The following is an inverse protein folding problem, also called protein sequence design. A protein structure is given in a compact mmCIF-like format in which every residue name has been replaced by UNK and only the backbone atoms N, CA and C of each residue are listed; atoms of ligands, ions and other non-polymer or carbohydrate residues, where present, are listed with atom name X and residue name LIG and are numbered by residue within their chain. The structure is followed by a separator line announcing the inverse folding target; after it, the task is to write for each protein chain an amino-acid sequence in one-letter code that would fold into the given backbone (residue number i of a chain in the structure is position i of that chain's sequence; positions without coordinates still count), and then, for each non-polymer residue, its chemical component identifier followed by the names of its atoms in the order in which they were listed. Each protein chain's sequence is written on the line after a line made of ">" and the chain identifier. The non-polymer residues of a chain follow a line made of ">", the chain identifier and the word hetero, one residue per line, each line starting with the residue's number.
data_IF_756972793337
#
_entry.id   IF_756972793337
#
_cell.length_a   1.000
_cell.length_b   1.000
_cell.length_c   1.000
_cell.angle_alpha   90.00
_cell.angle_beta   90.00
_cell.angle_gamma   90.00
#
_symmetry.space_group_name_H-M   'P 1'
#
loop_
_entity.id
_entity.type
_entity.pdbx_description
1 polymer ?
#
# COMPACT_ATOMS: atom_id res chain seq x y z
N UNK A 1 25.13 -29.91 -48.69
CA UNK A 1 24.29 -30.52 -47.47
C UNK A 1 24.96 -30.38 -46.08
N UNK A 2 24.43 -29.37 -45.65
CA UNK A 2 24.99 -28.92 -43.92
C UNK A 2 24.52 -30.23 -42.66
N UNK A 3 25.47 -30.29 -42.50
CA UNK A 3 24.96 -31.59 -40.97
C UNK A 3 24.58 -31.04 -39.92
N UNK A 4 23.08 -30.90 -39.86
CA UNK A 4 22.42 -30.26 -38.60
C UNK A 4 23.09 -31.17 -37.98
N UNK A 5 23.58 -30.48 -36.78
CA UNK A 5 24.16 -31.31 -35.26
C UNK A 5 23.04 -31.41 -34.93
N UNK A 6 22.06 -32.14 -34.50
CA UNK A 6 20.80 -32.08 -33.33
C UNK A 6 21.38 -32.38 -31.83
N UNK A 7 20.75 -31.86 -30.91
CA UNK A 7 21.22 -31.13 -29.17
C UNK A 7 21.50 -32.94 -28.62
N UNK A 8 22.32 -32.94 -28.21
CA UNK A 8 22.60 -34.22 -27.34
C UNK A 8 21.85 -34.42 -26.06
N UNK A 9 21.26 -35.66 -26.12
CA UNK A 9 20.12 -36.12 -24.65
C UNK A 9 21.25 -35.38 -23.57
N UNK A 10 22.19 -35.32 -23.51
CA UNK A 10 23.25 -35.34 -22.38
C UNK A 10 22.80 -33.58 -21.84
N UNK A 11 22.95 -33.10 -22.76
CA UNK A 11 22.64 -31.58 -22.94
C UNK A 11 21.73 -30.89 -22.69
N UNK A 12 20.27 -32.02 -22.45
CA UNK A 12 19.14 -31.53 -22.83
C UNK A 12 18.87 -31.77 -21.06
N UNK A 13 19.45 -32.88 -20.81
CA UNK A 13 18.88 -32.98 -19.19
C UNK A 13 20.47 -31.90 -18.03
N UNK A 14 20.96 -31.74 -18.87
CA UNK A 14 22.65 -31.37 -17.67
C UNK A 14 21.63 -29.92 -17.61
N UNK A 15 20.90 -29.02 -18.84
CA UNK A 15 20.17 -28.15 -19.04
C UNK A 15 18.92 -27.85 -17.65
N UNK A 16 18.36 -29.10 -17.60
CA UNK A 16 16.77 -29.13 -16.88
C UNK A 16 17.38 -29.06 -15.45
N UNK A 17 18.78 -30.16 -15.22
CA UNK A 17 19.01 -29.99 -13.66
C UNK A 17 19.45 -28.75 -13.22
N UNK A 18 20.73 -27.56 -14.12
CA UNK A 18 21.05 -26.29 -13.67
C UNK A 18 19.90 -25.76 -13.52
N UNK A 19 19.01 -25.70 -14.01
CA UNK A 19 17.60 -24.98 -14.16
C UNK A 19 16.69 -25.43 -12.59
N UNK A 20 17.16 -26.44 -12.68
CA UNK A 20 16.22 -26.89 -11.20
C UNK A 20 16.93 -26.67 -9.93
N UNK A 21 18.37 -26.71 -9.97
CA UNK A 21 19.00 -25.89 -8.57
C UNK A 21 18.82 -24.43 -8.94
N UNK A 22 19.24 -23.99 -9.94
CA UNK A 22 18.38 -22.72 -9.63
C UNK A 22 17.22 -22.05 -8.79
N UNK A 23 16.24 -22.50 -9.88
CA UNK A 23 15.03 -22.22 -9.12
C UNK A 23 14.95 -22.79 -8.15
N UNK A 24 15.27 -24.10 -7.41
CA UNK A 24 14.88 -24.52 -5.84
C UNK A 24 15.70 -23.46 -4.58
N UNK A 25 17.10 -22.76 -5.18
CA UNK A 25 17.53 -21.42 -4.26
C UNK A 25 16.99 -20.25 -4.89
N UNK A 26 16.46 -19.75 -5.65
CA UNK A 26 16.20 -18.59 -5.91
C UNK A 26 14.50 -18.79 -5.32
N UNK A 27 13.70 -19.18 -5.46
CA UNK A 27 12.02 -19.41 -5.46
C UNK A 27 12.22 -19.01 -4.33
N UNK A 28 12.31 -19.19 -2.77
CA UNK A 28 11.95 -18.67 -1.58
C UNK A 28 12.64 -17.44 -1.40
N UNK A 29 13.88 -16.66 -1.61
CA UNK A 29 13.97 -15.71 -2.13
C UNK A 29 12.78 -14.75 -2.64
N UNK A 30 12.77 -15.08 -3.74
CA UNK A 30 11.40 -13.99 -5.24
C UNK A 30 10.24 -14.25 -3.67
N UNK A 31 9.07 -15.22 -3.15
CA UNK A 31 8.69 -15.35 -2.02
C UNK A 31 8.58 -14.09 -0.86
N UNK A 32 9.78 -13.93 -0.24
CA UNK A 32 10.45 -13.58 0.85
C UNK A 32 10.20 -11.69 0.40
N UNK A 33 10.78 -11.86 -0.83
CA UNK A 33 10.68 -10.24 -1.37
C UNK A 33 9.24 -9.29 -1.48
N UNK A 34 8.30 -10.17 -2.00
CA UNK A 34 7.04 -9.78 -2.00
C UNK A 34 6.41 -9.21 -1.02
N UNK A 35 6.13 -10.35 -0.16
CA UNK A 35 5.63 -10.17 0.87
C UNK A 35 6.68 -8.66 1.51
N UNK A 36 8.35 -8.30 1.72
CA UNK A 36 8.48 -7.71 2.00
C UNK A 36 8.38 -5.88 1.77
N UNK A 37 8.14 -6.14 0.13
CA UNK A 37 7.59 -4.81 -0.72
C UNK A 37 6.39 -4.46 -0.47
N UNK A 38 5.22 -5.31 0.20
CA UNK A 38 3.75 -5.06 0.54
C UNK A 38 4.15 -4.17 1.72
N UNK A 39 4.72 -4.94 3.04
CA UNK A 39 4.75 -4.44 4.31
C UNK A 39 5.48 -2.88 4.29
N UNK A 40 6.75 -2.92 3.38
CA UNK A 40 7.29 -0.96 3.04
C UNK A 40 6.20 -0.38 2.49
N UNK A 41 5.42 -0.92 1.25
CA UNK A 41 4.26 0.17 0.54
C UNK A 41 3.00 -0.19 1.95
N UNK A 42 2.98 -0.86 2.75
CA UNK A 42 2.19 -0.21 3.74
C UNK A 42 2.69 0.88 5.06
N UNK A 43 3.50 0.52 5.13
CA UNK A 43 4.31 1.50 6.34
C UNK A 43 4.40 2.82 5.64
N UNK A 44 4.54 2.71 3.86
CA UNK A 44 4.41 3.93 2.98
C UNK A 44 2.93 4.98 3.02
N UNK A 45 1.83 4.10 3.41
CA UNK A 45 0.60 4.21 3.49
C UNK A 45 0.15 5.08 4.59
N UNK A 46 0.90 4.34 5.96
CA UNK A 46 1.04 4.86 7.11
C UNK A 46 1.50 6.37 6.72
N UNK A 47 2.93 6.47 6.32
CA UNK A 47 3.14 7.56 7.16
C UNK A 47 2.88 8.88 5.94
N UNK A 48 2.49 8.60 4.72
CA UNK A 48 1.58 8.95 3.85
C UNK A 48 0.29 9.72 4.00
N UNK A 49 -0.82 8.98 5.15
CA UNK A 49 -1.46 9.35 5.73
C UNK A 49 -1.88 10.15 7.22
N UNK A 50 -0.65 9.79 7.57
CA UNK A 50 0.07 10.94 8.85
C UNK A 50 0.21 12.27 8.46
N UNK A 51 0.75 12.17 7.46
CA UNK A 51 1.30 13.48 7.12
C UNK A 51 -0.03 14.15 6.23
N UNK A 52 -0.35 13.75 5.39
CA UNK A 52 -1.94 13.96 5.21
C UNK A 52 -2.76 15.06 6.10
N UNK A 53 -3.09 14.04 7.18
CA UNK A 53 -3.80 14.22 8.37
C UNK A 53 -3.19 15.71 9.17
N UNK A 54 -1.84 15.68 9.06
CA UNK A 54 -1.34 16.99 9.84
C UNK A 54 -1.42 18.02 9.03
N UNK A 55 -1.17 18.11 7.69
CA UNK A 55 -1.21 18.86 6.75
C UNK A 55 -2.52 19.54 6.22
N UNK A 56 -3.33 18.89 6.02
CA UNK A 56 -5.05 19.51 6.28
C UNK A 56 -5.23 19.92 7.10
N UNK A 57 -4.58 19.03 8.06
CA UNK A 57 -4.89 20.33 9.58
C UNK A 57 -4.32 21.18 9.74
N UNK A 58 -3.10 21.47 9.21
CA UNK A 58 -2.53 22.99 8.92
C UNK A 58 -3.22 23.94 8.27
N UNK A 59 -3.65 23.80 7.05
CA UNK A 59 -4.46 24.19 5.96
C UNK A 59 -5.82 24.85 6.30
N UNK A 60 -6.54 23.77 7.14
CA UNK A 60 -7.65 24.17 7.88
C UNK A 60 -7.69 25.34 8.88
N UNK A 61 -6.87 25.31 9.77
CA UNK A 61 -6.32 25.99 10.78
C UNK A 61 -5.96 27.67 10.10
N UNK A 62 -5.20 27.76 9.02
CA UNK A 62 -4.87 28.83 8.56
C UNK A 62 -6.27 29.32 7.55
N UNK A 63 -7.01 28.51 7.11
CA UNK A 63 -7.92 29.15 6.10
C UNK A 63 -9.27 29.07 7.58
N UNK A 64 -9.41 28.91 8.72
CA UNK A 64 -10.48 29.05 9.26
C UNK A 64 -11.69 28.46 8.84
N UNK A 65 -11.51 26.99 8.21
CA UNK A 65 -12.57 26.51 6.88
C UNK A 65 -12.94 25.30 7.60
N UNK A 66 -13.55 24.52 7.72
CA UNK A 66 -13.74 23.10 7.27
C UNK A 66 -13.82 22.20 6.08
N UNK A 67 -13.59 23.37 4.97
CA UNK A 67 -13.47 22.61 3.70
C UNK A 67 -11.84 23.32 3.33
N UNK A 68 -11.03 22.80 2.70
CA UNK A 68 -9.68 23.18 1.87
C UNK A 68 -9.41 22.49 0.68
N UNK A 69 -9.09 23.76 -0.36
CA UNK A 69 -8.83 22.84 -1.51
C UNK A 69 -7.57 23.31 -1.66
N UNK A 70 -7.04 21.51 -2.28
CA UNK A 70 -5.83 21.65 -2.76
C UNK A 70 -5.67 21.51 -4.27
N UNK A 71 -4.86 21.80 -5.02
CA UNK A 71 -4.57 21.37 -6.44
C UNK A 71 -6.18 21.89 -7.13
N UNK A 72 -7.18 22.59 -6.79
CA UNK A 72 -7.92 23.01 -7.69
C UNK A 72 -9.52 21.82 -6.57
N UNK A 73 -9.11 21.24 -6.14
CA UNK A 73 -9.66 19.83 -5.67
C UNK A 73 -10.46 20.15 -4.01
N UNK A 74 -12.07 20.63 -3.70
CA UNK A 74 -12.27 20.64 -2.35
C UNK A 74 -12.23 19.26 -1.51
N UNK A 75 -11.85 19.40 -0.41
CA UNK A 75 -11.81 18.53 0.51
C UNK A 75 -12.54 18.89 1.74
N UNK A 76 -13.73 17.67 2.10
CA UNK A 76 -14.14 17.97 3.66
C UNK A 76 -13.47 17.89 5.09
N UNK A 77 -13.63 18.31 5.82
CA UNK A 77 -13.02 18.03 7.18
C UNK A 77 -14.20 17.92 7.84
N UNK A 78 -13.08 16.78 8.98
CA UNK A 78 -13.72 16.86 10.64
C UNK A 78 -13.00 17.17 11.21
N UNK A 79 -13.70 18.28 12.39
CA UNK A 79 -13.07 18.74 13.16
C UNK A 79 -11.35 18.75 13.41
N UNK A 80 -11.35 19.61 11.99
CA UNK A 80 -10.48 20.05 11.19
C UNK A 80 -9.49 19.28 10.92
N UNK A 81 -9.60 17.91 10.67
CA UNK A 81 -9.27 17.17 9.79
C UNK A 81 -9.90 16.19 8.83
N UNK A 82 -8.47 15.70 7.67
CA UNK A 82 -9.35 14.74 6.42
C UNK A 82 -10.96 14.08 7.33
N UNK A 83 -11.76 14.54 6.35
CA UNK A 83 -13.05 13.40 6.49
C UNK A 83 -12.58 11.47 6.01
N UNK A 84 -13.13 10.50 6.56
CA UNK A 84 -12.88 9.34 6.04
C UNK A 84 -12.88 8.80 4.23
N UNK A 85 -13.73 10.15 3.88
CA UNK A 85 -13.91 9.87 2.48
C UNK A 85 -12.84 10.56 2.02
N UNK A 86 -12.18 11.36 2.57
CA UNK A 86 -11.18 12.36 1.75
C UNK A 86 -9.43 11.73 2.11
N UNK A 87 -9.38 11.46 3.26
CA UNK A 87 -7.89 10.59 3.62
C UNK A 87 -6.58 10.15 2.64
N UNK A 88 -7.84 9.03 2.01
CA UNK A 88 -7.17 8.19 1.24
C UNK A 88 -6.62 8.74 0.02
N UNK A 89 -7.46 10.19 -0.82
CA UNK A 89 -7.30 10.92 -2.04
C UNK A 89 -5.71 11.92 -1.52
N UNK A 90 -6.03 12.45 -0.21
CA UNK A 90 -5.07 13.45 0.33
C UNK A 90 -3.41 12.65 0.73
N UNK A 91 -3.80 11.49 0.64
CA UNK A 91 -2.73 10.69 0.89
C UNK A 91 -1.88 9.90 -0.05
N UNK A 92 -2.70 10.30 -1.20
CA UNK A 92 -2.28 9.43 -2.65
C UNK A 92 -2.38 7.99 -2.58
N UNK A 93 -3.25 7.45 -1.31
CA UNK A 93 -3.21 5.84 -1.43
C UNK A 93 -4.81 5.22 -1.95
N UNK A 94 -5.18 5.73 -2.47
CA UNK A 94 -6.34 5.65 -3.70
C UNK A 94 -6.02 5.22 -5.17
N UNK A 95 -4.92 4.68 -5.25
CA UNK A 95 -4.37 4.26 -6.51
C UNK A 95 -4.35 2.77 -6.83
N UNK A 96 -3.68 1.89 -8.26
CA UNK A 96 -3.64 1.06 -8.31
C UNK A 96 -3.13 0.13 -7.65
N UNK A 97 -1.82 0.57 -6.60
CA UNK A 97 -1.00 -0.13 -5.44
C UNK A 97 -1.92 0.07 -3.93
N UNK A 98 -3.15 0.26 -3.97
CA UNK A 98 -4.01 0.11 -2.77
C UNK A 98 -5.85 -0.36 -3.02
N UNK A 99 -5.93 -0.61 -1.82
CA UNK A 99 -7.53 -0.68 -2.09
C UNK A 99 -8.49 -0.03 -0.72
N UNK A 100 -8.72 1.07 -1.03
CA UNK A 100 -9.37 2.18 0.03
C UNK A 100 -10.80 1.72 0.41
N UNK A 101 -11.39 1.04 1.53
CA UNK A 101 -12.74 1.04 1.85
C UNK A 101 -13.08 2.20 2.92
N UNK A 102 -14.18 2.83 2.82
CA UNK A 102 -14.40 3.70 3.92
C UNK A 102 -15.87 3.04 4.36
N UNK A 103 -15.66 2.97 5.78
CA UNK A 103 -17.37 2.49 6.26
C UNK A 103 -17.67 3.54 7.73
N UNK A 104 -18.81 4.47 7.28
CA UNK A 104 -19.02 5.49 8.77
C UNK A 104 -17.45 6.42 8.51
N UNK A 105 -17.32 6.64 9.85
CA UNK A 105 -15.86 7.25 10.44
C UNK A 105 -14.81 6.68 9.98
N UNK A 106 -14.52 5.58 9.19
CA UNK A 106 -13.11 4.69 9.24
C UNK A 106 -12.78 4.88 7.57
N UNK A 107 -11.77 4.93 7.36
CA UNK A 107 -10.99 4.65 6.37
C UNK A 107 -10.43 3.39 6.48
N UNK A 108 -10.18 2.34 5.75
CA UNK A 108 -9.47 1.22 5.87
C UNK A 108 -8.16 0.82 4.40
N UNK A 109 -7.10 1.66 4.65
CA UNK A 109 -6.11 0.99 3.29
C UNK A 109 -5.38 -0.19 3.46
N UNK A 110 -5.76 -0.82 2.48
CA UNK A 110 -5.03 -2.15 2.52
C UNK A 110 -3.87 -2.26 1.09
N UNK A 111 -3.09 -2.86 0.89
CA UNK A 111 -2.22 -2.85 -0.26
C UNK A 111 -2.76 -3.92 -0.95
N UNK A 112 -2.68 -3.99 -2.31
CA UNK A 112 -3.45 -4.75 -3.57
C UNK A 112 -2.84 -5.40 -3.87
N UNK A 113 -3.34 -7.16 -4.10
CA UNK A 113 -2.99 -8.47 -4.20
C UNK A 113 -2.01 -8.77 -2.37
N UNK A 114 -2.27 -8.35 -2.15
CA UNK A 114 -1.81 -9.38 -0.18
C UNK A 114 -2.44 -10.48 -0.19
N UNK A 115 -1.85 -11.19 0.44
CA UNK A 115 -2.39 -12.79 0.48
C UNK A 115 -3.92 -12.36 1.05
N UNK A 116 -3.06 -12.26 2.22
CA UNK A 116 -4.51 -11.55 3.54
C UNK A 116 -4.63 -10.20 3.69
N UNK A 117 -5.69 -9.41 2.99
CA UNK A 117 -5.78 -8.23 3.02
C UNK A 117 -5.93 -7.57 4.24
N UNK A 118 -7.07 -8.54 4.95
CA UNK A 118 -7.36 -7.95 6.82
C UNK A 118 -6.71 -8.22 7.71
N UNK A 119 -5.29 -8.36 6.77
CA UNK A 119 -4.16 -8.67 7.52
C UNK A 119 -2.88 -7.97 7.59
N UNK A 120 -2.77 -6.82 6.01
CA UNK A 120 -2.37 -5.70 5.73
C UNK A 120 -2.58 -4.73 4.93
N UNK A 121 -2.82 -3.87 6.48
CA UNK A 121 -3.49 -2.67 6.41
C UNK A 121 -3.61 -1.62 7.10
N UNK A 122 -3.92 0.07 7.11
CA UNK A 122 -4.04 0.67 7.98
C UNK A 122 -4.95 1.17 8.00
N UNK A 123 -5.68 2.12 9.33
CA UNK A 123 -6.85 2.16 9.20
C UNK A 123 -6.54 3.65 9.80
N UNK A 124 -7.70 4.49 9.18
CA UNK A 124 -7.64 5.83 9.93
C UNK A 124 -9.08 6.23 10.30
N UNK A 125 -9.17 6.57 11.64
CA UNK A 125 -10.76 6.80 12.51
C UNK A 125 -10.85 8.50 12.39
N UNK A 126 -11.83 8.96 11.86
CA UNK A 126 -11.59 10.51 12.12
C UNK A 126 -11.89 11.47 13.27
N UNK A 127 -11.25 12.50 13.80
CA UNK A 127 -11.01 13.38 14.10
C UNK A 127 -12.70 13.31 15.06
N UNK A 128 -12.33 12.83 16.58
CA UNK A 128 -13.58 13.36 17.63
C UNK A 128 -13.73 15.06 17.84
N UNK A 129 -14.73 15.52 18.38
CA UNK A 129 -14.49 16.85 19.01
C UNK A 129 -12.95 17.09 19.86
N UNK A 130 -12.36 18.10 20.07
CA UNK A 130 -11.01 18.08 20.53
C UNK A 130 -10.20 17.39 20.45
N UNK A 131 -10.03 16.25 19.42
CA UNK A 131 -8.84 15.55 19.50
C UNK A 131 -8.92 15.05 18.12
N UNK A 132 -7.39 15.01 18.39
CA UNK A 132 -6.69 14.10 16.82
C UNK A 132 -7.57 13.07 16.15
N UNK A 133 -7.22 12.42 15.27
CA UNK A 133 -7.74 11.94 14.19
C UNK A 133 -6.43 10.43 14.72
N UNK A 134 -7.23 8.92 14.82
CA UNK A 134 -6.89 7.69 15.49
C UNK A 134 -6.22 7.18 14.20
N UNK A 135 -4.79 6.85 13.93
CA UNK A 135 -4.26 6.14 13.04
C UNK A 135 -3.49 5.15 13.98
N UNK A 136 -3.81 3.85 14.31
CA UNK A 136 -2.82 2.73 14.68
C UNK A 136 -1.53 2.01 14.32
N UNK A 137 -1.25 1.92 14.74
CA UNK A 137 0.29 0.62 13.97
C UNK A 137 -0.28 0.11 12.76
N UNK A 138 -0.28 0.03 11.98
CA UNK A 138 -0.16 -0.60 10.70
C UNK A 138 -0.43 -2.10 10.89
N UNK A 139 -1.36 -3.33 10.42
CA UNK A 139 -1.33 -4.83 10.60
C UNK A 139 -0.69 -5.32 9.16
N UNK A 140 0.21 -5.76 9.60
CA UNK A 140 1.10 -5.93 8.65
C UNK A 140 1.33 -7.72 8.41
N UNK A 141 0.63 -8.26 9.02
CA UNK A 141 0.76 -9.95 9.41
C UNK A 141 0.27 -10.58 7.92
N UNK A 142 1.06 -11.28 7.17
CA UNK A 142 0.64 -11.87 6.09
C UNK A 142 0.57 -10.85 4.88
N UNK A 143 0.91 -9.29 4.52
CA UNK A 143 1.51 -9.02 3.82
C UNK A 143 2.80 -9.86 3.09
#
# INVERSE_FOLDING_TARGET
>A
MKKQAGFTLIELVMVIVILGILAAVALPKFVNLSGDARKATLAGADGAMRSAANMAHAAALAAGSSVVTIEGTAYTLVNNYPSAANIATLAGVNGTGYVATVVGTTATIQVAGAATPASCQVTYTEAAAGAAPTIPAPVNTGC
#
